data_IF_779175606573
#
_entry.id   IF_779175606573
#
_cell.length_a   1.000
_cell.length_b   1.000
_cell.length_c   1.000
_cell.angle_alpha   90.00
_cell.angle_beta   90.00
_cell.angle_gamma   90.00
#
_symmetry.space_group_name_H-M   'P 1'
#
loop_
_entity.id
_entity.type
_entity.pdbx_description
1 polymer ?
#
# COMPACT_ATOMS: atom_id res chain seq x y z
N UNK A 1 80.88 2.53 19.29
CA UNK A 1 79.70 1.10 18.71
C UNK A 1 78.03 1.29 18.33
N UNK A 2 78.21 1.00 17.03
CA UNK A 2 76.91 1.57 16.52
C UNK A 2 75.75 0.01 16.62
N UNK A 3 74.22 0.46 17.31
CA UNK A 3 73.64 -0.92 17.13
C UNK A 3 72.66 -0.17 15.57
N UNK A 4 72.59 -1.09 14.64
CA UNK A 4 72.30 -1.47 13.73
C UNK A 4 70.91 -2.28 14.18
N UNK A 5 69.89 -1.41 14.26
CA UNK A 5 68.48 -1.57 14.96
C UNK A 5 67.54 -2.05 13.18
N UNK A 6 67.95 -3.81 13.45
CA UNK A 6 67.22 -4.31 12.04
C UNK A 6 65.76 -3.93 12.13
N UNK A 7 65.24 -2.80 11.15
CA UNK A 7 64.03 -2.70 11.09
C UNK A 7 63.16 -3.89 10.04
N UNK A 8 62.65 -5.44 11.24
CA UNK A 8 62.06 -6.08 10.81
C UNK A 8 60.88 -5.87 9.65
N UNK A 9 60.94 -6.22 8.47
CA UNK A 9 60.06 -5.71 7.07
C UNK A 9 59.45 -6.58 7.75
N UNK A 10 57.42 -6.11 7.81
CA UNK A 10 56.73 -7.06 7.97
C UNK A 10 56.72 -7.99 6.41
N UNK A 11 56.91 -9.29 6.81
CA UNK A 11 56.99 -9.99 5.70
C UNK A 11 55.91 -9.73 4.30
N UNK A 12 55.75 -9.57 3.15
CA UNK A 12 55.09 -10.08 2.39
C UNK A 12 54.21 -11.20 2.32
N UNK A 13 54.16 -11.99 2.86
CA UNK A 13 53.08 -13.11 3.42
C UNK A 13 52.11 -12.53 4.11
N UNK A 14 53.11 -12.02 5.45
CA UNK A 14 52.14 -11.51 6.31
C UNK A 14 50.90 -10.51 5.64
N UNK A 15 51.24 -9.34 4.89
CA UNK A 15 50.60 -8.71 4.37
C UNK A 15 49.33 -9.19 3.25
N UNK A 16 49.89 -10.19 2.09
CA UNK A 16 49.13 -10.70 1.72
C UNK A 16 48.09 -11.67 1.95
N UNK A 17 48.38 -12.36 3.37
CA UNK A 17 47.19 -13.26 4.63
C UNK A 17 46.14 -12.38 4.87
N UNK A 18 46.97 -11.15 5.69
CA UNK A 18 45.63 -9.69 5.87
C UNK A 18 44.27 -9.70 4.65
N UNK A 19 45.29 -8.91 3.47
CA UNK A 19 44.46 -8.83 2.67
C UNK A 19 43.50 -9.69 2.08
N UNK A 20 43.66 -11.16 2.17
CA UNK A 20 42.80 -12.03 2.15
C UNK A 20 41.84 -12.32 2.88
N UNK A 21 42.02 -12.15 3.98
CA UNK A 21 41.16 -12.46 5.20
C UNK A 21 40.30 -11.15 5.13
N UNK A 22 40.57 -9.87 5.26
CA UNK A 22 39.77 -8.68 4.87
C UNK A 22 38.87 -8.90 3.31
N UNK A 23 39.56 -9.53 2.46
CA UNK A 23 38.77 -9.36 1.18
C UNK A 23 37.32 -11.00 1.03
N UNK A 24 38.03 -12.02 2.22
CA UNK A 24 36.69 -12.77 2.16
C UNK A 24 35.98 -12.32 2.88
N UNK A 25 35.91 -11.48 4.13
CA UNK A 25 35.25 -11.18 4.80
C UNK A 25 34.34 -10.22 4.32
N UNK A 26 34.60 -9.37 3.65
CA UNK A 26 34.28 -8.05 2.65
C UNK A 26 32.75 -9.01 1.78
N UNK A 27 33.60 -9.94 0.98
CA UNK A 27 32.91 -10.73 0.20
C UNK A 27 31.58 -11.14 0.79
N UNK A 28 31.87 -12.14 2.13
CA UNK A 28 30.54 -12.66 2.96
C UNK A 28 29.44 -11.37 3.36
N UNK A 29 30.21 -10.45 4.06
CA UNK A 29 29.32 -9.61 4.13
C UNK A 29 28.63 -8.65 3.28
N UNK A 30 28.77 -8.69 2.14
CA UNK A 30 28.40 -8.12 0.43
C UNK A 30 27.34 -9.48 0.45
N UNK A 31 27.70 -10.56 0.17
CA UNK A 31 26.28 -11.40 -0.21
C UNK A 31 25.42 -11.93 0.67
N UNK A 32 25.31 -11.49 2.09
CA UNK A 32 24.74 -11.24 3.77
C UNK A 32 23.34 -10.31 3.13
N UNK A 33 24.46 -9.06 2.73
CA UNK A 33 23.72 -7.89 2.54
C UNK A 33 22.57 -7.92 1.20
N UNK A 34 23.68 -8.72 0.38
CA UNK A 34 22.52 -9.14 -1.09
C UNK A 34 21.25 -9.80 -0.95
N UNK A 35 22.03 -11.35 -0.50
CA UNK A 35 20.42 -12.08 0.09
C UNK A 35 19.76 -10.82 0.83
N UNK A 36 19.78 -10.96 2.07
CA UNK A 36 18.84 -9.77 2.90
C UNK A 36 17.98 -9.01 1.97
N UNK A 37 18.76 -8.09 0.89
CA UNK A 37 17.90 -7.31 0.25
C UNK A 37 16.54 -8.12 -1.08
N UNK A 38 17.15 -9.15 -1.30
CA UNK A 38 16.69 -10.09 -2.26
C UNK A 38 15.67 -10.88 -1.85
N UNK A 39 15.40 -11.45 -0.33
CA UNK A 39 14.63 -11.58 0.46
C UNK A 39 13.56 -10.58 0.74
N UNK A 40 14.03 -9.11 0.84
CA UNK A 40 13.10 -7.89 1.27
C UNK A 40 12.38 -7.39 0.24
N UNK A 41 12.40 -7.56 -1.28
CA UNK A 41 11.90 -7.16 -2.49
C UNK A 41 11.29 -8.49 -2.83
N UNK A 42 11.76 -9.65 -2.89
CA UNK A 42 10.60 -10.88 -3.61
C UNK A 42 9.43 -10.87 -2.46
N UNK A 43 8.92 -10.60 -1.83
CA UNK A 43 7.90 -10.54 -0.27
C UNK A 43 7.22 -9.14 -0.98
N UNK A 44 7.10 -8.27 -1.54
CA UNK A 44 6.83 -7.01 -1.37
C UNK A 44 6.15 -6.96 -2.78
N UNK A 45 4.69 -6.35 -2.56
CA UNK A 45 4.12 -5.61 -3.70
C UNK A 45 3.33 -6.81 -4.71
N UNK A 46 2.91 -7.82 -4.19
CA UNK A 46 1.58 -8.76 -4.86
C UNK A 46 0.46 -8.23 -4.30
N UNK A 47 -0.25 -7.35 -4.03
CA UNK A 47 -1.45 -6.46 -4.20
C UNK A 47 -2.04 -6.45 -5.24
N UNK A 48 -3.34 -7.07 -5.77
CA UNK A 48 -3.72 -7.10 -6.81
C UNK A 48 -5.02 -6.63 -6.85
N UNK A 49 -5.85 -5.50 -7.04
CA UNK A 49 -7.28 -5.44 -7.72
C UNK A 49 -8.07 -6.31 -8.49
N UNK A 50 -8.52 -7.35 -8.67
CA UNK A 50 -9.06 -8.79 -9.46
C UNK A 50 -10.20 -7.77 -10.03
N UNK A 51 -11.13 -7.08 -9.35
CA UNK A 51 -12.63 -6.75 -10.07
C UNK A 51 -12.20 -5.06 -10.52
N UNK A 52 -13.56 -5.01 -11.33
CA UNK A 52 -14.32 -3.56 -11.78
C UNK A 52 -14.16 -3.24 -10.25
N UNK A 53 -14.14 -2.21 -9.61
CA UNK A 53 -14.78 -1.86 -8.37
C UNK A 53 -16.02 -1.36 -8.67
N UNK A 54 -16.85 -1.39 -7.58
CA UNK A 54 -18.09 -0.27 -7.50
C UNK A 54 -18.39 0.89 -6.49
N UNK A 55 -18.89 2.25 -7.21
CA UNK A 55 -18.93 3.15 -6.14
C UNK A 55 -20.76 2.65 -5.38
N UNK A 56 -20.90 2.91 -4.86
CA UNK A 56 -22.49 3.27 -3.84
C UNK A 56 -21.69 4.10 -3.11
N UNK A 57 -23.36 5.37 -3.09
CA UNK A 57 -23.16 6.69 -2.55
C UNK A 57 -24.46 6.41 -2.43
N UNK A 58 -24.74 6.81 -0.90
CA UNK A 58 -25.80 7.03 0.31
C UNK A 58 -25.90 8.27 0.49
N UNK A 59 -26.80 8.97 0.34
CA UNK A 59 -27.58 10.31 1.18
C UNK A 59 -27.97 9.77 2.30
N UNK A 60 -27.44 10.04 3.85
CA UNK A 60 -27.60 9.77 4.92
C UNK A 60 -29.28 10.30 5.19
N UNK A 61 -29.97 10.19 6.27
CA UNK A 61 -30.85 10.82 6.99
C UNK A 61 -30.37 12.38 7.71
N UNK A 62 -29.04 12.33 7.83
CA UNK A 62 -28.27 13.28 8.65
C UNK A 62 -27.97 14.23 8.29
N UNK A 63 -28.49 15.48 8.77
CA UNK A 63 -27.70 16.74 8.20
C UNK A 63 -26.58 17.12 8.91
N UNK A 64 -25.73 17.60 8.61
CA UNK A 64 -24.29 18.63 9.28
C UNK A 64 -24.80 19.88 9.38
N UNK A 65 -25.28 20.56 10.15
CA UNK A 65 -26.13 22.06 9.75
C UNK A 65 -26.78 22.01 8.51
N UNK A 66 -27.08 22.65 7.37
CA UNK A 66 -27.87 22.58 6.12
C UNK A 66 -27.42 21.82 5.43
N UNK A 67 -26.41 21.19 5.22
CA UNK A 67 -25.48 19.97 4.41
C UNK A 67 -26.16 18.50 4.72
N UNK A 68 -26.42 18.43 3.54
CA UNK A 68 -26.84 16.22 3.10
C UNK A 68 -25.33 15.88 3.63
N UNK A 69 -25.52 15.08 4.63
CA UNK A 69 -24.51 13.72 4.51
C UNK A 69 -24.80 12.72 3.58
N UNK A 70 -23.29 11.89 3.21
CA UNK A 70 -23.56 11.10 2.32
C UNK A 70 -22.83 10.31 3.02
N UNK A 71 -22.66 8.89 3.14
CA UNK A 71 -22.24 8.01 2.69
C UNK A 71 -21.10 7.10 1.49
N UNK A 72 -19.72 7.12 0.85
CA UNK A 72 -19.48 6.44 0.08
C UNK A 72 -18.68 5.09 0.13
N UNK A 73 -19.17 3.86 -0.54
CA UNK A 73 -18.79 2.75 -0.69
C UNK A 73 -17.97 2.24 -1.58
N UNK A 74 -17.12 1.91 -1.71
CA UNK A 74 -16.19 1.32 -2.72
C UNK A 74 -16.20 -0.23 -2.46
N UNK A 75 -16.47 -0.90 -3.68
CA UNK A 75 -16.51 -2.36 -3.30
C UNK A 75 -15.48 -2.56 -4.65
N UNK A 76 -14.91 -3.64 -3.65
CA UNK A 76 -13.95 -4.35 -5.01
C UNK A 76 -13.47 -5.65 -4.06
N UNK A 77 -12.81 -6.73 -5.51
CA UNK A 77 -11.71 -7.61 -5.16
C UNK A 77 -10.63 -7.55 -5.02
N UNK A 78 -9.85 -8.07 -4.12
CA UNK A 78 -8.43 -8.20 -3.76
C UNK A 78 -7.79 -9.73 -3.91
N UNK A 79 -6.71 -9.37 -4.13
CA UNK A 79 -5.83 -10.58 -3.76
C UNK A 79 -4.46 -9.87 -3.11
N UNK A 80 -4.37 -10.41 -2.34
CA UNK A 80 -3.02 -10.06 -1.32
C UNK A 80 -2.27 -11.47 -1.22
N UNK A 81 -1.36 -11.73 -2.81
CA UNK A 81 -0.22 -12.84 -2.28
C UNK A 81 0.98 -11.88 -1.70
N UNK A 82 0.88 -11.37 -1.74
CA UNK A 82 2.19 -11.12 -0.66
C UNK A 82 2.44 -11.68 0.81
N UNK A 83 4.09 -11.42 1.90
CA UNK A 83 3.55 -12.21 2.85
C UNK A 83 3.89 -11.53 3.98
N UNK A 84 2.87 -9.33 3.80
CA UNK A 84 3.00 -8.72 4.85
C UNK A 84 1.33 -8.56 4.13
N UNK A 85 0.36 -7.98 5.76
CA UNK A 85 -1.06 -7.45 5.03
C UNK A 85 -0.64 -6.15 4.65
N UNK A 86 -1.33 -5.58 3.72
CA UNK A 86 -1.60 -4.64 2.73
C UNK A 86 -2.62 -3.07 3.46
N UNK A 87 -2.17 -2.53 3.95
CA UNK A 87 -2.89 -1.30 4.70
C UNK A 87 -3.22 -0.06 3.55
N UNK A 88 -4.63 0.30 3.50
CA UNK A 88 -4.85 1.43 2.53
C UNK A 88 -4.70 2.45 3.50
N UNK A 89 -4.05 3.60 3.05
CA UNK A 89 -3.60 4.79 3.65
C UNK A 89 -4.69 5.91 3.21
N UNK A 90 -5.07 6.00 1.55
CA UNK A 90 -5.74 7.09 1.15
C UNK A 90 -6.50 6.31 -0.05
N UNK A 91 -7.82 6.83 -0.35
CA UNK A 91 -8.41 6.74 -1.44
C UNK A 91 -9.14 7.80 -2.20
N UNK A 92 -8.93 8.07 -3.18
CA UNK A 92 -10.01 9.17 -4.15
C UNK A 92 -10.42 8.71 -4.78
N UNK A 93 -11.86 9.06 -4.94
CA UNK A 93 -12.92 8.93 -5.58
C UNK A 93 -13.95 10.13 -6.78
N UNK A 94 -13.49 9.81 -7.75
CA UNK A 94 -14.04 11.11 -8.76
C UNK A 94 -13.07 12.41 -7.88
N UNK A 95 -12.11 12.52 -7.56
CA UNK A 95 -11.35 13.38 -7.32
C UNK A 95 -12.00 13.90 -5.54
N UNK A 96 -12.26 13.34 -5.18
CA UNK A 96 -12.76 13.50 -3.31
C UNK A 96 -11.68 12.23 -2.93
N UNK A 97 -10.57 13.04 -1.86
CA UNK A 97 -10.05 12.68 -1.06
C UNK A 97 -9.93 11.70 0.19
N UNK A 98 -10.05 11.00 0.68
CA UNK A 98 -10.12 10.00 2.46
C UNK A 98 -8.76 9.48 2.73
N UNK A 99 -8.31 10.32 3.40
CA UNK A 99 -7.05 9.82 4.36
C UNK A 99 -7.23 9.33 5.12
N UNK A 100 -8.08 8.66 5.52
CA UNK A 100 -8.76 7.54 6.96
C UNK A 100 -9.49 7.17 6.67
N UNK A 101 -9.70 5.99 5.01
CA UNK A 101 -10.64 5.04 4.87
C UNK A 101 -10.83 3.90 5.98
N UNK A 102 -12.41 3.55 5.62
CA UNK A 102 -11.95 2.50 6.76
C UNK A 102 -12.71 1.02 6.26
N UNK A 103 -11.77 0.46 6.24
CA UNK A 103 -11.48 -0.90 5.34
C UNK A 103 -12.50 -2.42 6.15
N UNK A 104 -13.14 -2.85 5.28
CA UNK A 104 -13.54 -4.12 6.22
C UNK A 104 -13.76 -5.29 4.74
N UNK A 105 -13.52 -6.34 5.72
CA UNK A 105 -13.75 -7.54 4.90
C UNK A 105 -14.59 -8.84 5.44
N UNK A 106 -15.60 -8.34 4.71
CA UNK A 106 -16.74 -8.45 5.23
C UNK A 106 -17.86 -7.69 5.56
N UNK A 107 -18.47 -8.38 6.92
CA UNK A 107 -18.32 -7.53 7.92
C UNK A 107 -17.82 -7.05 9.48
N UNK A 108 -16.22 -7.09 9.43
CA UNK A 108 -15.26 -7.22 10.18
C UNK A 108 -14.47 -5.72 9.49
N UNK A 109 -13.90 -4.95 10.13
CA UNK A 109 -13.10 -3.70 10.35
C UNK A 109 -11.76 -4.07 9.93
N UNK A 110 -11.29 -4.05 9.04
CA UNK A 110 -9.54 -4.68 8.95
C UNK A 110 -9.03 -3.30 9.53
N UNK A 111 -9.10 -3.04 10.64
CA UNK A 111 -7.86 -2.13 11.43
C UNK A 111 -6.31 -2.54 11.33
N UNK A 112 -5.86 -3.84 10.55
CA UNK A 112 -4.66 -4.19 10.44
C UNK A 112 -4.10 -3.95 8.85
N UNK A 113 -5.09 -3.74 8.19
CA UNK A 113 -5.44 -3.62 6.40
C UNK A 113 -5.79 -5.19 6.14
N UNK A 114 -5.50 -5.41 5.02
CA UNK A 114 -6.11 -6.61 4.03
C UNK A 114 -4.49 -7.70 4.66
N UNK A 115 -5.30 -8.96 5.45
CA UNK A 115 -3.79 -9.76 5.40
C UNK A 115 -3.18 -10.59 4.08
N UNK A 116 -1.96 -11.24 4.72
CA UNK A 116 -1.67 -11.58 3.89
C UNK A 116 -2.09 -13.18 3.26
N UNK A 117 -2.45 -13.55 2.04
CA UNK A 117 -3.03 -14.91 1.17
C UNK A 117 -4.37 -14.53 1.24
N UNK A 118 -4.86 -13.16 1.63
CA UNK A 118 -6.61 -12.79 0.92
C UNK A 118 -6.83 -12.68 0.39
N UNK A 119 -7.95 -13.50 -0.56
CA UNK A 119 -8.10 -12.95 -1.80
C UNK A 119 -10.07 -13.50 -1.35
N UNK A 120 -10.79 -11.98 -2.06
CA UNK A 120 -12.06 -11.74 -1.54
C UNK A 120 -12.53 -9.94 -1.48
N UNK A 121 -13.34 -10.08 -1.14
CA UNK A 121 -14.32 -9.03 -1.42
C UNK A 121 -14.08 -7.83 -0.49
N UNK A 122 -13.74 -6.44 -0.51
CA UNK A 122 -13.33 -5.56 0.03
C UNK A 122 -14.27 -4.42 0.07
N UNK A 123 -14.42 -4.22 1.38
CA UNK A 123 -15.03 -2.61 0.90
C UNK A 123 -14.70 -1.93 1.87
N UNK A 124 -14.42 -0.53 0.94
CA UNK A 124 -14.21 0.89 1.74
C UNK A 124 -15.42 1.61 2.09
N UNK A 125 -15.17 2.55 2.86
CA UNK A 125 -16.31 3.47 3.38
C UNK A 125 -15.87 4.73 3.75
N UNK A 126 -16.28 5.90 3.35
CA UNK A 126 -16.05 7.10 3.43
C UNK A 126 -17.49 7.18 4.16
N UNK A 127 -17.06 7.87 5.54
CA UNK A 127 -18.23 7.99 6.69
C UNK A 127 -18.09 9.48 6.39
N UNK A 128 -19.32 10.31 6.84
CA UNK A 128 -19.79 11.31 7.21
C UNK A 128 -19.59 12.58 5.87
N UNK A 129 -19.27 12.37 5.00
CA UNK A 129 -19.03 13.39 3.76
C UNK A 129 -19.98 14.35 3.51
N UNK A 130 -19.91 15.47 3.97
CA UNK A 130 -20.60 16.72 3.25
C UNK A 130 -21.02 17.27 2.31
N UNK A 131 -19.71 17.21 1.34
CA UNK A 131 -19.51 17.65 -0.18
C UNK A 131 -18.94 16.81 -0.91
N UNK A 132 -19.66 15.81 -1.49
CA UNK A 132 -19.06 15.25 -2.68
C UNK A 132 -19.17 16.06 -4.17
N UNK A 133 -18.68 15.72 -5.01
CA UNK A 133 -18.69 16.12 -6.81
C UNK A 133 -19.78 15.75 -7.14
N UNK A 134 -21.11 16.18 -7.85
CA UNK A 134 -21.56 16.14 -8.78
C UNK A 134 -21.96 14.69 -9.42
N UNK A 135 -20.54 14.83 -9.94
CA UNK A 135 -20.40 13.10 -10.27
C UNK A 135 -20.52 11.95 -9.67
N UNK A 136 -20.62 12.12 -8.42
CA UNK A 136 -20.61 11.22 -6.98
C UNK A 136 -22.26 11.16 -6.96
N UNK A 137 -23.16 12.51 -7.20
CA UNK A 137 -24.21 12.17 -6.29
C UNK A 137 -25.43 12.34 -7.14
N UNK A 138 -25.07 12.76 -8.19
CA UNK A 138 -26.45 12.97 -9.48
C UNK A 138 -26.88 11.57 -9.91
N UNK A 139 -28.06 11.38 -9.78
CA UNK A 139 -28.89 10.04 -10.41
C UNK A 139 -28.48 9.98 -11.78
N UNK A 140 -28.32 10.82 -12.75
CA UNK A 140 -28.25 10.66 -14.04
C UNK A 140 -26.56 10.15 -14.48
N UNK A 141 -25.73 9.82 -13.45
CA UNK A 141 -24.11 9.75 -13.09
C UNK A 141 -24.63 7.91 -13.31
N UNK A 142 -25.20 7.49 -12.35
CA UNK A 142 -25.48 5.97 -12.41
C UNK A 142 -24.98 5.05 -13.73
N UNK A 143 -23.89 4.13 -13.71
CA UNK A 143 -23.61 3.18 -14.41
C UNK A 143 -22.72 4.30 -15.24
N UNK A 144 -22.19 5.19 -14.74
CA UNK A 144 -20.91 6.05 -15.37
C UNK A 144 -19.68 5.49 -14.86
N UNK A 145 -18.46 5.71 -15.26
CA UNK A 145 -17.12 5.22 -14.71
C UNK A 145 -16.57 6.18 -13.99
N UNK A 146 -16.03 5.79 -12.66
CA UNK A 146 -15.27 6.55 -11.84
C UNK A 146 -14.26 6.49 -11.59
N UNK A 147 -13.50 7.66 -11.67
CA UNK A 147 -11.81 7.45 -11.68
C UNK A 147 -12.01 7.23 -10.10
N UNK A 148 -11.04 6.20 -9.63
CA UNK A 148 -10.52 5.69 -8.15
C UNK A 148 -9.05 5.79 -8.44
N UNK A 149 -8.47 6.08 -7.11
CA UNK A 149 -6.86 6.17 -6.83
C UNK A 149 -6.46 5.70 -5.42
N UNK A 150 -6.13 4.64 -5.37
CA UNK A 150 -6.01 4.00 -4.24
C UNK A 150 -4.40 4.36 -3.81
N UNK A 151 -3.85 4.65 -2.36
CA UNK A 151 -2.67 3.98 -2.43
C UNK A 151 -2.68 3.27 -0.96
N UNK A 152 -2.19 2.18 -1.06
CA UNK A 152 -1.44 1.30 -0.23
C UNK A 152 -0.55 1.15 0.10
N UNK A 153 0.03 0.73 1.53
CA UNK A 153 1.64 0.44 2.15
C UNK A 153 1.53 -0.96 2.35
N UNK A 154 2.70 -1.69 2.10
CA UNK A 154 3.14 -3.00 1.61
C UNK A 154 4.27 -3.63 2.20
N UNK A 155 4.47 -3.56 3.28
CA UNK A 155 5.80 -3.73 3.65
C UNK A 155 6.74 -2.07 3.91
N UNK A 156 7.73 -2.27 3.03
CA UNK A 156 8.42 -0.57 2.20
C UNK A 156 8.06 0.16 1.22
N UNK A 157 6.82 -1.00 0.89
CA UNK A 157 6.47 -0.35 -0.79
C UNK A 157 5.21 0.25 -0.27
N UNK A 158 4.97 1.27 -1.56
CA UNK A 158 3.73 2.29 -1.20
C UNK A 158 2.94 2.37 -2.73
N UNK A 159 2.45 1.28 -3.39
CA UNK A 159 1.83 1.70 -4.69
C UNK A 159 0.40 2.46 -4.50
N UNK A 160 0.44 3.16 -5.54
CA UNK A 160 -0.53 3.45 -6.23
C UNK A 160 -1.21 2.95 -7.35
N UNK A 161 -2.70 2.35 -7.10
CA UNK A 161 -3.67 2.21 -7.58
C UNK A 161 -4.31 3.28 -8.65
N UNK A 162 -4.41 3.13 -9.77
CA UNK A 162 -5.61 4.33 -10.45
C UNK A 162 -6.43 2.99 -11.46
N UNK A 163 -7.62 3.39 -11.27
CA UNK A 163 -8.45 2.22 -11.58
C UNK A 163 -9.84 2.98 -11.95
N UNK A 164 -10.53 2.71 -12.74
CA UNK A 164 -12.02 2.68 -13.18
C UNK A 164 -13.50 2.13 -12.79
N UNK A 165 -13.72 2.36 -11.99
CA UNK A 165 -14.95 1.91 -10.91
C UNK A 165 -16.17 2.34 -11.86
N UNK A 166 -17.65 1.94 -11.12
CA UNK A 166 -18.89 1.91 -11.83
C UNK A 166 -19.29 2.68 -10.76
N UNK A 167 -20.23 4.11 -11.00
CA UNK A 167 -20.98 4.50 -9.94
C UNK A 167 -22.10 3.30 -9.97
N UNK A 168 -22.65 2.77 -9.19
CA UNK A 168 -23.45 1.93 -9.03
C UNK A 168 -24.78 2.46 -8.21
N UNK A 169 -24.86 3.29 -7.64
CA UNK A 169 -25.77 3.92 -7.40
C UNK A 169 -25.38 5.41 -6.43
N UNK A 170 -27.00 6.03 -6.21
CA UNK A 170 -26.54 7.63 -5.95
C UNK A 170 -28.05 7.48 -4.94
N UNK A 171 -28.12 7.15 -4.19
CA UNK A 171 -29.59 7.16 -3.57
C UNK A 171 -29.99 8.30 -2.55
N UNK A 172 -30.46 9.29 -3.52
CA UNK A 172 -31.13 9.86 -2.39
C UNK A 172 -32.42 9.78 -2.28
N UNK A 173 -32.39 9.34 -0.99
CA UNK A 173 -34.11 9.51 -0.46
C UNK A 173 -34.63 10.42 -0.36
N UNK A 174 -35.88 10.04 -1.34
CA UNK A 174 -37.21 10.52 -1.47
C UNK A 174 -38.12 10.81 -0.41
#
# INVERSE_FOLDING_TARGET
>A
MRILKSRRAISGAVTALILVIVSVALALAVAVFAFGLFGSFGNSGQLQITSTPLVNVVKTSTTIGNNPVYSVTVIFNVKNGGATPASLQSIQVAGYLNSTPLVYLGSKQATGGIPAGYAGEVNVTFENTTALPSSLTSPNNVGGSVQINMVFTQGSLSPTFTLQGILNSTNTQK
#
